data_IF_803939082201
#
_entry.id   IF_803939082201
#
_cell.length_a   1.000
_cell.length_b   1.000
_cell.length_c   1.000
_cell.angle_alpha   90.00
_cell.angle_beta   90.00
_cell.angle_gamma   90.00
#
_symmetry.space_group_name_H-M   'P 1'
#
loop_
_entity.id
_entity.type
_entity.pdbx_description
1 polymer ?
#
# COMPACT_ATOMS: atom_id res chain seq x y z
N UNK A 1 -20.37 -21.56 24.14
CA UNK A 1 -20.86 -21.48 22.88
C UNK A 1 -19.56 -22.79 22.29
N UNK A 2 -19.96 -23.24 20.97
CA UNK A 2 -19.45 -24.30 20.00
C UNK A 2 -19.60 -23.40 18.57
N UNK A 3 -18.34 -23.87 17.63
CA UNK A 3 -18.72 -23.42 16.76
C UNK A 3 -17.94 -24.46 15.80
N UNK A 4 -18.33 -24.78 14.48
CA UNK A 4 -17.18 -26.20 13.65
C UNK A 4 -16.16 -24.79 12.91
N UNK A 5 -16.53 -23.79 13.03
CA UNK A 5 -15.19 -22.84 11.73
C UNK A 5 -15.24 -22.43 13.26
N UNK A 6 -14.21 -21.39 13.43
CA UNK A 6 -13.82 -20.26 13.82
C UNK A 6 -13.04 -19.44 12.88
N UNK A 7 -13.08 -18.02 12.48
CA UNK A 7 -12.05 -17.18 12.12
C UNK A 7 -11.99 -16.06 12.35
N UNK A 8 -10.98 -16.06 12.86
CA UNK A 8 -9.74 -15.14 13.63
C UNK A 8 -9.57 -13.83 12.85
N UNK A 9 -10.03 -12.77 13.06
CA UNK A 9 -10.21 -11.55 12.30
C UNK A 9 -9.94 -10.89 13.14
N UNK A 10 -9.06 -10.50 14.07
CA UNK A 10 -8.87 -9.66 15.40
C UNK A 10 -8.44 -8.29 14.77
N UNK A 11 -7.60 -7.77 13.77
CA UNK A 11 -6.53 -6.71 13.15
C UNK A 11 -4.89 -6.88 13.75
N UNK A 12 -4.85 -5.44 13.66
CA UNK A 12 -3.06 -5.18 14.01
C UNK A 12 -3.50 -3.92 14.96
N UNK A 13 -2.30 -3.64 15.74
CA UNK A 13 -2.48 -2.46 16.24
C UNK A 13 -0.67 -1.99 15.85
N UNK A 14 -0.58 -0.09 16.00
CA UNK A 14 0.90 0.43 15.76
C UNK A 14 1.74 -0.45 16.72
N UNK A 15 2.93 -1.09 16.09
CA UNK A 15 4.08 -1.74 17.15
C UNK A 15 4.88 -0.04 17.65
N UNK A 16 5.26 -0.47 18.55
CA UNK A 16 6.38 0.72 19.08
C UNK A 16 7.67 -0.11 19.55
N UNK A 17 8.99 0.38 19.45
CA UNK A 17 9.89 -0.23 19.78
C UNK A 17 10.47 0.03 21.45
N UNK A 18 10.83 -0.61 22.51
CA UNK A 18 10.97 -0.25 23.48
C UNK A 18 11.84 0.78 23.81
N UNK A 19 12.50 1.32 22.92
CA UNK A 19 13.52 2.76 22.83
C UNK A 19 12.21 3.86 22.57
N UNK A 20 11.09 3.81 22.36
CA UNK A 20 10.37 4.58 21.89
C UNK A 20 9.68 5.16 22.63
N UNK A 21 9.36 6.36 23.28
CA UNK A 21 8.01 6.40 24.72
C UNK A 21 7.04 7.15 23.49
N UNK A 22 5.66 6.87 23.46
CA UNK A 22 4.52 7.02 22.68
C UNK A 22 3.40 7.80 23.92
N UNK A 23 3.57 8.75 24.06
CA UNK A 23 2.33 9.61 25.26
C UNK A 23 1.14 10.00 24.79
N UNK A 24 0.58 9.70 23.38
CA UNK A 24 0.07 10.44 22.77
C UNK A 24 -0.94 11.73 22.76
N UNK A 25 0.45 12.42 23.06
CA UNK A 25 -0.18 13.97 23.44
C UNK A 25 1.51 14.53 22.32
N UNK A 26 2.77 14.09 22.74
CA UNK A 26 3.53 14.94 21.83
C UNK A 26 4.35 13.83 20.86
N UNK A 27 4.58 12.30 21.30
CA UNK A 27 4.78 11.41 20.47
C UNK A 27 3.46 10.43 20.20
N UNK A 28 3.27 10.05 18.91
CA UNK A 28 1.71 9.92 18.54
C UNK A 28 2.35 8.44 17.74
N UNK A 29 1.51 7.39 17.78
CA UNK A 29 1.51 6.17 16.79
C UNK A 29 1.09 6.65 15.54
N UNK A 30 0.86 5.34 14.70
CA UNK A 30 0.23 5.69 13.52
C UNK A 30 -1.20 5.67 12.90
N UNK A 31 -1.96 5.30 14.33
CA UNK A 31 -3.12 5.63 14.53
C UNK A 31 -3.89 6.87 15.20
N UNK A 32 -3.35 7.52 15.98
CA UNK A 32 -3.04 8.49 16.34
C UNK A 32 -2.85 10.04 15.44
N UNK A 33 -1.79 9.79 14.16
CA UNK A 33 -1.40 10.90 13.69
C UNK A 33 -1.74 12.08 13.54
N UNK A 34 -3.31 12.22 13.40
CA UNK A 34 -3.91 13.32 12.93
C UNK A 34 -4.20 14.30 13.96
N UNK A 35 -3.78 13.92 15.25
CA UNK A 35 -3.35 15.09 16.29
C UNK A 35 -1.99 15.77 16.03
N UNK A 36 -1.54 15.71 15.46
CA UNK A 36 -0.68 16.38 14.66
C UNK A 36 -0.71 17.38 13.67
N UNK A 37 -1.93 17.72 13.70
CA UNK A 37 -2.42 18.31 12.77
C UNK A 37 -2.37 20.44 13.34
N UNK A 38 -1.94 20.97 12.49
CA UNK A 38 -2.29 21.92 13.41
C UNK A 38 -0.67 22.41 14.05
N UNK A 39 -0.21 21.54 13.91
CA UNK A 39 1.46 22.23 14.35
C UNK A 39 2.54 22.69 13.33
N UNK A 40 3.40 23.25 13.45
CA UNK A 40 4.46 23.56 12.64
C UNK A 40 5.37 22.87 11.72
N UNK A 41 5.91 21.67 12.67
CA UNK A 41 6.95 20.62 12.67
C UNK A 41 6.40 19.28 13.16
N UNK A 42 6.73 18.34 12.77
CA UNK A 42 6.41 16.76 12.60
C UNK A 42 7.37 16.41 11.69
N UNK A 43 7.68 15.26 13.24
CA UNK A 43 8.66 14.40 12.17
C UNK A 43 8.02 12.78 12.42
N UNK A 44 7.87 12.06 11.43
CA UNK A 44 7.23 10.71 10.98
C UNK A 44 8.67 9.77 11.02
N UNK A 45 8.29 8.80 11.96
CA UNK A 45 9.73 7.60 11.76
C UNK A 45 9.27 6.67 11.35
N UNK A 46 9.69 6.04 9.82
CA UNK A 46 8.98 5.27 9.43
C UNK A 46 8.38 5.25 8.21
N UNK A 47 8.75 5.09 6.88
CA UNK A 47 8.13 5.53 5.55
C UNK A 47 7.76 3.84 5.49
N UNK A 48 6.75 3.18 6.01
CA UNK A 48 6.21 2.40 5.14
C UNK A 48 4.62 3.20 5.12
N UNK A 49 3.57 2.10 4.69
CA UNK A 49 2.68 2.32 4.22
C UNK A 49 1.46 3.53 4.98
N UNK A 50 1.78 3.08 6.19
CA UNK A 50 1.21 3.77 7.75
C UNK A 50 1.88 5.45 7.68
N UNK A 51 3.31 5.09 7.54
CA UNK A 51 3.89 6.49 7.41
C UNK A 51 4.01 7.23 6.54
N UNK A 52 4.00 7.08 5.10
CA UNK A 52 3.82 7.73 3.73
C UNK A 52 2.61 8.47 4.06
N UNK A 53 0.90 7.48 4.40
CA UNK A 53 -0.54 8.03 4.72
C UNK A 53 0.17 9.13 5.70
N UNK A 54 0.09 9.31 7.11
CA UNK A 54 0.22 10.09 7.67
C UNK A 54 1.15 11.63 7.24
N UNK A 55 2.88 11.41 6.66
CA UNK A 55 3.24 11.73 6.13
C UNK A 55 2.57 13.08 5.06
N UNK A 56 1.98 12.43 4.16
CA UNK A 56 1.37 12.94 3.21
C UNK A 56 -0.21 13.79 3.55
N UNK A 57 -0.87 12.90 4.47
CA UNK A 57 -1.80 13.90 4.73
C UNK A 57 -1.62 14.93 5.36
N UNK A 58 -0.59 15.09 6.47
CA UNK A 58 -0.22 16.00 7.55
C UNK A 58 0.63 17.10 6.32
N UNK A 59 1.03 17.04 5.12
CA UNK A 59 1.54 18.15 4.39
C UNK A 59 0.57 18.41 3.94
N UNK A 60 -0.68 18.13 3.44
CA UNK A 60 -1.76 18.89 2.88
C UNK A 60 -2.46 19.85 4.09
N UNK A 61 -2.22 19.84 5.17
CA UNK A 61 -2.56 20.40 6.79
C UNK A 61 -1.36 21.89 6.28
N UNK A 62 -0.38 21.48 5.90
CA UNK A 62 0.67 23.24 5.96
C UNK A 62 1.75 22.87 6.55
N UNK A 63 1.82 22.01 7.59
CA UNK A 63 2.93 20.94 8.63
C UNK A 63 4.11 21.20 8.12
N UNK A 64 5.15 21.44 8.27
CA UNK A 64 6.52 20.67 7.46
C UNK A 64 6.99 19.53 8.59
N UNK A 65 6.42 19.26 7.52
CA UNK A 65 7.38 17.23 7.52
C UNK A 65 8.30 16.22 7.20
N UNK A 66 8.69 16.13 8.56
CA UNK A 66 10.35 14.96 8.20
C UNK A 66 10.02 13.98 8.49
N UNK A 67 10.27 13.16 7.09
CA UNK A 67 9.94 11.41 7.25
C UNK A 67 11.29 10.99 7.47
N UNK A 68 11.60 10.18 8.54
CA UNK A 68 13.04 9.02 8.29
C UNK A 68 12.79 7.87 8.63
N UNK A 69 13.47 6.93 7.56
CA UNK A 69 13.38 5.56 7.53
C UNK A 69 14.66 5.11 7.04
N UNK A 70 14.70 4.18 7.58
CA UNK A 70 16.45 2.97 7.67
C UNK A 70 16.57 2.59 6.13
N UNK A 71 15.55 2.70 5.48
CA UNK A 71 15.36 2.07 4.07
C UNK A 71 16.05 2.86 2.99
N UNK A 72 16.67 3.03 1.86
CA UNK A 72 17.04 3.61 1.10
C UNK A 72 15.95 3.98 -0.23
N UNK A 73 15.16 2.53 -0.14
CA UNK A 73 13.70 2.58 -1.30
C UNK A 73 12.42 2.17 -0.39
N UNK A 74 11.51 3.43 -0.64
CA UNK A 74 10.19 3.33 -0.46
C UNK A 74 9.76 2.01 -1.48
N UNK A 75 8.41 1.41 -0.67
CA UNK A 75 7.14 0.95 -1.39
C UNK A 75 8.18 -0.64 -2.49
N UNK A 76 9.15 -1.15 -1.55
CA UNK A 76 10.04 -2.18 -2.46
C UNK A 76 9.13 -3.10 -3.19
N UNK A 77 7.66 -3.36 -2.63
CA UNK A 77 6.50 -4.07 -3.03
C UNK A 77 5.57 -3.54 -4.34
N UNK A 78 6.14 -2.52 -4.63
CA UNK A 78 5.45 -2.41 -6.01
C UNK A 78 6.66 -1.73 -7.05
N UNK A 79 6.27 -1.98 -8.23
CA UNK A 79 6.94 -1.76 -8.90
C UNK A 79 8.18 -0.05 -9.76
N UNK A 80 8.89 -0.39 -9.63
CA UNK A 80 10.23 0.79 -9.00
C UNK A 80 9.71 2.12 -10.21
N UNK A 81 9.20 2.24 -11.39
CA UNK A 81 9.24 3.19 -11.71
C UNK A 81 7.63 3.92 -11.44
N UNK A 82 7.27 2.95 -10.97
CA UNK A 82 5.73 3.68 -9.86
C UNK A 82 6.39 4.65 -8.89
N UNK A 83 7.27 3.81 -7.86
CA UNK A 83 7.78 4.58 -7.02
C UNK A 83 8.11 5.65 -7.48
N UNK A 84 8.94 5.81 -8.49
CA UNK A 84 9.74 7.01 -8.48
C UNK A 84 8.97 8.27 -8.84
N UNK A 85 7.33 7.91 -9.07
CA UNK A 85 6.84 9.19 -9.61
C UNK A 85 6.10 9.57 -8.06
N UNK A 86 5.95 8.13 -6.84
CA UNK A 86 5.32 8.38 -5.71
C UNK A 86 6.38 9.56 -4.92
N UNK A 87 7.62 9.05 -5.27
CA UNK A 87 9.23 9.59 -4.29
C UNK A 87 8.96 10.99 -4.97
N UNK A 88 8.92 11.29 -6.47
CA UNK A 88 8.97 12.66 -7.13
C UNK A 88 7.59 13.77 -6.26
N UNK A 89 7.00 12.90 -6.24
CA UNK A 89 5.73 13.88 -5.55
C UNK A 89 5.37 14.45 -4.41
N UNK A 90 5.65 13.02 -3.89
CA UNK A 90 5.93 12.93 -2.13
C UNK A 90 6.86 14.62 -1.88
N UNK A 91 7.87 14.62 -2.86
CA UNK A 91 9.38 15.43 -2.45
C UNK A 91 8.63 16.70 -3.10
N UNK A 92 7.69 17.01 -3.81
CA UNK A 92 6.70 18.38 -4.50
C UNK A 92 6.22 18.52 -3.53
N UNK A 93 5.51 17.85 -2.55
CA UNK A 93 4.73 18.28 -1.60
C UNK A 93 5.54 18.93 -0.24
N UNK A 94 6.79 18.96 -0.47
CA UNK A 94 6.89 19.54 0.68
C UNK A 94 7.96 18.64 2.00
N UNK A 95 7.54 17.16 1.80
CA UNK A 95 8.17 16.51 2.18
C UNK A 95 9.69 15.96 2.53
N UNK A 96 10.04 16.69 3.67
CA UNK A 96 11.97 16.55 3.29
C UNK A 96 11.79 14.67 4.08
N UNK A 97 12.35 13.72 2.69
CA UNK A 97 12.48 12.39 2.84
C UNK A 97 14.28 12.38 3.96
N UNK A 98 13.97 11.78 4.86
CA UNK A 98 15.38 10.82 5.24
C UNK A 98 15.39 9.37 4.76
N UNK A 99 15.64 9.10 3.99
CA UNK A 99 16.01 7.58 3.53
C UNK A 99 17.68 7.04 4.01
N UNK A 100 17.43 6.33 4.79
CA UNK A 100 18.64 5.10 4.68
C UNK A 100 19.29 5.88 6.30
N UNK A 101 18.22 6.52 7.20
CA UNK A 101 18.53 6.94 8.47
C UNK A 101 17.94 6.43 9.32
N UNK A 102 18.26 5.41 10.60
CA UNK A 102 17.33 5.21 11.08
C UNK A 102 18.03 5.86 12.35
N UNK A 103 16.51 5.51 13.90
CA UNK A 103 16.37 6.50 14.35
C UNK A 103 16.44 5.44 15.62
N UNK A 104 17.69 5.71 16.73
CA UNK A 104 17.90 5.01 17.70
C UNK A 104 16.62 5.43 18.55
N UNK A 105 15.89 6.28 19.56
CA UNK A 105 15.20 7.10 20.30
C UNK A 105 14.26 8.03 19.69
N UNK A 106 12.93 7.84 20.15
CA UNK A 106 11.97 8.86 20.36
C UNK A 106 10.73 8.59 21.30
N UNK A 107 11.07 10.26 21.89
CA UNK A 107 10.40 10.54 23.02
C UNK A 107 9.71 11.97 23.70
N UNK A 108 8.74 12.13 24.30
CA UNK A 108 8.69 13.70 24.97
C UNK A 108 9.85 14.44 25.01
N UNK A 109 9.71 15.53 25.10
CA UNK A 109 10.83 16.64 25.41
C UNK A 109 10.18 18.23 25.76
N UNK A 110 10.85 18.70 26.24
CA UNK A 110 10.01 20.39 27.72
C UNK A 110 9.60 21.07 26.10
N UNK A 111 10.33 21.09 24.98
CA UNK A 111 9.50 21.67 24.00
C UNK A 111 8.91 20.98 22.73
N UNK A 112 8.15 20.10 22.94
CA UNK A 112 7.62 19.25 21.84
C UNK A 112 8.01 17.38 22.39
N UNK A 113 8.72 16.82 21.13
CA UNK A 113 9.26 15.88 20.67
C UNK A 113 10.51 16.00 20.23
N UNK A 114 11.46 14.84 20.50
CA UNK A 114 12.53 14.62 20.02
C UNK A 114 12.56 13.00 19.56
N UNK A 115 13.88 13.35 18.44
CA UNK A 115 14.09 12.10 17.57
C UNK A 115 15.75 12.08 17.85
N UNK A 116 16.05 10.90 18.26
CA UNK A 116 17.46 10.67 17.85
C UNK A 116 17.90 10.04 16.99
N UNK A 117 18.56 10.46 15.70
CA UNK A 117 19.12 9.52 14.72
C UNK A 117 20.29 8.47 14.76
N UNK A 118 20.62 7.45 14.73
CA UNK A 118 21.58 6.61 14.54
C UNK A 118 22.87 7.64 14.53
N UNK A 119 22.77 8.38 13.34
CA UNK A 119 24.12 9.07 13.29
C UNK A 119 23.63 10.50 13.20
N UNK A 120 24.22 11.55 13.48
CA UNK A 120 23.43 12.70 13.68
C UNK A 120 23.43 13.59 15.48
N UNK A 121 22.69 14.59 15.25
CA UNK A 121 21.99 15.54 16.71
C UNK A 121 20.59 15.09 16.63
N UNK A 122 20.01 15.43 17.89
CA UNK A 122 19.10 15.23 18.60
C UNK A 122 18.49 16.28 17.89
N UNK A 123 17.53 15.66 17.32
CA UNK A 123 16.24 17.25 16.81
C UNK A 123 15.09 17.23 17.21
N UNK A 124 14.42 18.03 17.21
CA UNK A 124 12.78 18.47 17.97
C UNK A 124 12.13 19.19 16.67
N UNK A 125 10.95 18.51 17.41
CA UNK A 125 9.84 18.75 16.64
C UNK A 125 8.59 18.63 17.48
N UNK A 126 7.56 19.61 17.03
CA UNK A 126 6.68 19.68 17.90
C UNK A 126 5.42 18.55 17.81
N UNK A 127 5.50 17.40 17.39
CA UNK A 127 4.58 16.13 17.31
C UNK A 127 6.18 15.05 16.66
N UNK A 128 5.98 14.32 17.16
CA UNK A 128 6.37 12.57 16.43
C UNK A 128 5.33 12.13 15.95
N UNK A 129 5.59 11.32 15.00
CA UNK A 129 4.36 10.46 14.60
C UNK A 129 5.47 8.72 14.37
N UNK A 130 4.94 8.38 15.42
CA UNK A 130 6.15 6.59 15.23
C UNK A 130 5.14 5.10 14.59
N UNK A 131 5.68 5.27 13.14
CA UNK A 131 5.15 4.49 12.31
C UNK A 131 6.13 3.11 11.87
N UNK A 132 6.48 2.33 12.24
CA UNK A 132 7.53 1.48 12.15
C UNK A 132 7.30 0.02 12.15
N UNK A 133 5.90 -0.42 12.36
CA UNK A 133 5.45 -1.04 12.23
C UNK A 133 3.64 -1.97 12.71
N UNK A 134 3.57 -2.67 12.68
CA UNK A 134 1.69 -3.37 13.03
C UNK A 134 2.65 -4.77 14.13
N UNK A 135 1.64 -4.97 15.09
CA UNK A 135 1.80 -6.08 15.72
C UNK A 135 0.28 -6.95 15.42
N UNK A 136 0.09 -8.00 15.75
CA UNK A 136 -1.32 -8.50 15.35
C UNK A 136 -1.90 -8.43 16.70
N UNK A 137 -2.92 -8.54 16.91
CA UNK A 137 -3.95 -8.49 18.41
C UNK A 137 -4.57 -10.15 18.65
N UNK A 138 -3.64 -11.06 19.00
CA UNK A 138 -3.46 -11.94 19.64
C UNK A 138 -3.41 -12.58 20.65
N UNK A 139 -2.85 -11.62 21.40
CA UNK A 139 -2.59 -11.20 23.07
C UNK A 139 -3.58 -12.15 23.93
N UNK A 140 -4.71 -11.42 23.95
CA UNK A 140 -5.97 -12.14 24.71
C UNK A 140 -6.91 -13.20 24.06
N UNK A 141 -5.62 -13.66 23.16
CA UNK A 141 -7.34 -14.74 22.43
C UNK A 141 -6.98 -16.50 23.03
N UNK A 142 -6.14 -16.29 24.00
CA UNK A 142 -5.47 -17.83 24.19
C UNK A 142 -5.03 -18.70 23.20
N UNK A 143 -4.24 -18.69 22.61
CA UNK A 143 -4.00 -19.05 21.45
C UNK A 143 -3.43 -20.91 21.95
N UNK A 144 -2.61 -20.67 22.79
CA UNK A 144 -2.22 -21.94 23.72
C UNK A 144 -2.88 -22.75 24.06
N UNK A 145 -4.49 -22.32 24.26
CA UNK A 145 -4.79 -23.84 24.37
C UNK A 145 -5.83 -24.36 23.60
N UNK A 146 -5.82 -24.06 21.76
CA UNK A 146 -5.45 -24.60 20.82
C UNK A 146 -5.17 -25.16 20.45
N UNK A 147 -3.36 -25.10 20.66
CA UNK A 147 -1.95 -24.97 20.35
C UNK A 147 -1.74 -24.17 18.35
N UNK A 148 -2.09 -23.24 19.05
CA UNK A 148 -1.94 -21.86 17.64
C UNK A 148 -0.22 -21.06 18.48
N UNK A 149 0.08 -20.49 17.41
CA UNK A 149 1.49 -19.80 17.68
C UNK A 149 1.45 -19.16 17.05
N UNK A 150 2.13 -17.53 17.20
CA UNK A 150 2.56 -16.44 16.47
C UNK A 150 3.60 -16.39 16.54
N UNK A 151 4.06 -15.38 15.34
CA UNK A 151 5.52 -14.95 14.97
C UNK A 151 5.47 -14.20 16.45
N UNK A 152 7.22 -13.01 15.66
CA UNK A 152 7.70 -12.48 16.30
C UNK A 152 6.33 -11.04 16.68
N UNK A 153 5.66 -10.90 15.72
CA UNK A 153 5.03 -9.65 15.24
C UNK A 153 3.43 -10.33 15.82
N UNK A 154 2.98 -11.53 16.53
CA UNK A 154 2.17 -11.72 17.12
C UNK A 154 0.99 -11.74 15.88
N UNK A 155 1.28 -12.26 14.67
CA UNK A 155 0.99 -12.44 13.60
C UNK A 155 0.69 -14.31 13.37
N UNK A 156 -0.33 -14.71 13.08
CA UNK A 156 -1.01 -15.92 12.46
C UNK A 156 -0.48 -16.39 11.08
N UNK A 157 0.65 -17.70 11.02
CA UNK A 157 0.07 -18.26 10.11
C UNK A 157 -1.09 -18.73 9.21
N UNK A 158 -1.09 -18.67 8.10
CA UNK A 158 -2.40 -19.20 6.93
C UNK A 158 -1.75 -20.01 5.77
N UNK A 159 -2.02 -21.10 5.42
CA UNK A 159 -2.39 -21.56 4.29
C UNK A 159 -2.66 -20.36 3.18
N UNK A 160 -2.96 -20.53 1.45
CA UNK A 160 -3.30 -19.88 1.07
C UNK A 160 -5.19 -20.02 0.54
N UNK A 161 -5.47 -20.91 1.61
CA UNK A 161 -6.92 -20.82 1.32
C UNK A 161 -7.49 -20.18 2.87
N UNK A 162 -6.42 -19.43 3.86
CA UNK A 162 -6.37 -18.57 5.12
C UNK A 162 -6.90 -19.39 6.20
N UNK A 163 -6.13 -21.03 6.35
CA UNK A 163 -6.34 -22.09 6.99
C UNK A 163 -5.49 -21.77 7.73
N UNK A 164 -4.83 -22.04 9.33
CA UNK A 164 -4.18 -22.68 10.16
C UNK A 164 -4.06 -23.81 10.31
N UNK A 165 -3.04 -24.38 10.80
CA UNK A 165 -2.52 -25.88 11.17
C UNK A 165 -3.77 -26.24 11.92
N UNK A 166 -4.52 -26.08 12.33
CA UNK A 166 -5.58 -26.69 13.69
C UNK A 166 -7.21 -26.22 12.87
N UNK A 167 -7.67 -27.44 12.76
CA UNK A 167 -8.62 -27.90 11.92
C UNK A 167 -9.54 -26.81 12.46
N UNK A 168 -10.69 -26.27 11.51
CA UNK A 168 -11.73 -25.30 11.85
C UNK A 168 -11.60 -23.95 12.20
N UNK A 169 -9.83 -23.98 12.57
CA UNK A 169 -9.60 -22.44 12.51
C UNK A 169 -8.75 -21.64 11.36
N UNK A 170 -9.53 -20.88 11.20
CA UNK A 170 -8.79 -19.76 10.22
C UNK A 170 -8.74 -18.09 10.64
N UNK A 171 -8.00 -17.98 9.15
CA UNK A 171 -7.69 -15.98 10.01
C UNK A 171 -7.17 -15.44 9.04
N UNK A 172 -8.00 -14.12 8.85
CA UNK A 172 -8.10 -13.21 7.63
C UNK A 172 -7.51 -11.79 8.09
N UNK A 173 -7.36 -11.17 6.99
CA UNK A 173 -7.08 -9.72 7.51
C UNK A 173 -5.52 -8.91 8.53
N UNK A 174 -5.53 -8.23 9.09
CA UNK A 174 -3.79 -7.75 9.20
C UNK A 174 -3.43 -8.79 10.28
N UNK A 175 -4.25 -9.72 10.73
CA UNK A 175 -3.80 -10.54 11.81
C UNK A 175 -2.77 -11.88 11.27
N UNK A 176 -3.01 -12.23 9.70
CA UNK A 176 -2.15 -13.14 9.53
C UNK A 176 -1.13 -12.46 8.37
N UNK A 177 -0.64 -10.90 8.31
CA UNK A 177 0.37 -10.22 8.38
C UNK A 177 0.19 -9.74 6.63
N UNK A 178 1.27 -9.41 5.64
CA UNK A 178 0.85 -8.73 4.48
C UNK A 178 -0.18 -9.80 3.77
N UNK A 179 -0.61 -9.44 2.38
CA UNK A 179 -0.73 -8.31 2.47
C UNK A 179 -2.10 -7.27 3.56
N UNK A 180 -1.95 -6.86 4.34
CA UNK A 180 -2.62 -6.26 5.80
C UNK A 180 -3.74 -4.71 5.19
N UNK A 181 -3.86 -4.66 3.97
CA UNK A 181 -4.74 -3.83 3.95
C UNK A 181 -6.57 -3.80 4.07
N UNK A 182 -7.42 -2.92 4.15
CA UNK A 182 -8.73 -3.11 4.07
C UNK A 182 -9.29 -3.25 3.44
N UNK A 183 -9.23 -3.54 2.11
CA UNK A 183 -9.67 -3.77 0.66
C UNK A 183 -9.06 -5.46 0.74
N UNK A 184 -7.82 -5.43 0.87
CA UNK A 184 -7.35 -7.06 0.63
C UNK A 184 -7.73 -7.92 2.44
N UNK A 185 -8.29 -7.66 3.11
CA UNK A 185 -8.53 -8.01 4.54
C UNK A 185 -10.21 -8.52 3.69
N UNK A 186 -10.78 -7.28 3.50
CA UNK A 186 -12.33 -7.57 2.90
C UNK A 186 -12.68 -8.79 1.98
N UNK A 187 -11.26 -8.64 0.86
CA UNK A 187 -11.31 -9.75 -0.50
C UNK A 187 -10.48 -11.29 0.52
N UNK A 188 -10.08 -10.93 1.36
CA UNK A 188 -9.77 -12.65 2.35
C UNK A 188 -10.94 -12.80 3.22
N UNK A 189 -11.60 -12.15 3.68
CA UNK A 189 -12.96 -12.80 4.23
C UNK A 189 -13.80 -12.96 3.48
N UNK A 190 -14.46 -12.54 2.23
CA UNK A 190 -15.35 -13.11 1.62
C UNK A 190 -14.78 -14.18 0.83
N UNK A 191 -13.54 -14.30 -0.07
CA UNK A 191 -13.00 -15.48 -0.21
C UNK A 191 -13.27 -17.27 1.00
N UNK A 192 -12.77 -16.74 1.98
CA UNK A 192 -13.06 -17.57 3.05
C UNK A 192 -13.97 -17.96 3.60
N UNK A 193 -15.31 -16.96 3.11
CA UNK A 193 -16.74 -17.26 3.27
C UNK A 193 -17.09 -18.15 2.87
N UNK A 194 -16.86 -17.93 1.00
CA UNK A 194 -17.49 -18.66 0.28
C UNK A 194 -16.72 -19.99 0.31
N UNK A 195 -15.68 -20.34 0.90
CA UNK A 195 -14.85 -21.33 0.85
C UNK A 195 -15.64 -22.56 2.25
N UNK A 196 -15.79 -21.90 3.49
CA UNK A 196 -16.65 -22.63 4.42
C UNK A 196 -17.57 -22.73 3.71
N UNK A 197 -18.45 -21.78 3.19
CA UNK A 197 -19.83 -22.28 3.16
C UNK A 197 -20.14 -23.31 1.89
N UNK A 198 -18.68 -23.74 0.78
CA UNK A 198 -18.81 -24.51 -0.13
C UNK A 198 -18.00 -26.13 0.47
N UNK A 199 -17.86 -25.86 1.30
CA UNK A 199 -16.57 -26.79 2.24
C UNK A 199 -15.80 -27.36 1.34
N UNK A 200 -15.03 -26.15 0.85
CA UNK A 200 -13.77 -26.07 0.03
C UNK A 200 -13.68 -26.43 -1.52
N UNK A 201 -14.97 -26.81 -1.92
CA UNK A 201 -15.47 -27.25 -3.29
C UNK A 201 -15.72 -26.49 -4.76
N UNK A 202 -15.27 -24.54 -3.90
CA UNK A 202 -15.19 -24.08 -4.77
C UNK A 202 -13.93 -23.84 -5.20
N UNK A 203 -13.85 -23.95 -6.61
CA UNK A 203 -12.52 -23.45 -7.40
C UNK A 203 -11.95 -22.07 -7.27
N UNK A 204 -10.89 -21.83 -6.36
CA UNK A 204 -10.55 -20.52 -6.11
C UNK A 204 -9.56 -20.13 -7.50
N UNK A 205 -10.01 -19.21 -8.32
CA UNK A 205 -8.98 -18.84 -9.48
C UNK A 205 -8.06 -18.07 -8.27
N UNK A 206 -6.70 -18.36 -9.28
CA UNK A 206 -5.62 -16.74 -8.52
C UNK A 206 -6.25 -15.80 -8.03
N UNK A 207 -5.61 -15.32 -7.18
CA UNK A 207 -6.05 -13.98 -6.54
C UNK A 207 -5.55 -12.95 -7.46
N UNK A 208 -6.61 -12.57 -8.22
CA UNK A 208 -6.08 -11.62 -9.58
C UNK A 208 -5.94 -10.23 -8.14
N UNK A 209 -4.47 -9.87 -7.66
CA UNK A 209 -4.57 -9.33 -6.01
C UNK A 209 -4.11 -7.92 -6.46
N UNK A 210 -5.29 -7.50 -6.67
CA UNK A 210 -5.49 -5.82 -7.02
C UNK A 210 -5.02 -5.60 -6.32
N UNK A 211 -3.60 -5.08 -5.10
CA UNK A 211 -2.89 -4.40 -4.21
C UNK A 211 -2.75 -3.03 -4.41
N UNK A 212 -2.71 -2.50 -3.26
CA UNK A 212 -2.84 -0.86 -3.21
C UNK A 212 -1.37 -0.20 -2.33
N UNK A 213 -1.03 0.48 -2.53
CA UNK A 213 0.41 0.68 -1.81
C UNK A 213 -0.17 1.72 -0.64
N UNK A 214 -1.55 1.93 -0.46
CA UNK A 214 -2.09 3.10 0.65
C UNK A 214 -1.69 4.23 0.78
N UNK A 215 -0.55 4.51 -0.28
CA UNK A 215 -0.25 6.27 -0.21
C UNK A 215 -1.02 7.60 -1.00
N UNK A 216 -0.53 8.51 -0.80
CA UNK A 216 -1.11 9.42 -1.43
C UNK A 216 0.24 10.05 -2.46
N UNK A 217 0.22 10.25 -3.57
CA UNK A 217 -0.68 9.40 -4.64
C UNK A 217 -0.31 7.76 -4.34
N UNK A 218 -2.11 7.40 -4.36
CA UNK A 218 -1.85 5.75 -4.59
C UNK A 218 -1.24 4.89 -5.70
N UNK A 219 -0.97 3.75 -5.65
CA UNK A 219 -0.15 2.74 -6.86
C UNK A 219 -1.26 1.57 -6.58
N UNK A 220 -1.84 1.45 -7.57
CA UNK A 220 -2.51 0.02 -8.10
C UNK A 220 -2.17 -0.75 -8.50
N UNK A 221 -1.87 -1.69 -8.40
CA UNK A 221 -1.24 -2.48 -9.16
C UNK A 221 -1.96 -4.23 -9.11
N UNK A 222 -1.55 -5.30 -10.12
CA UNK A 222 -2.18 -6.34 -10.42
C UNK A 222 -0.88 -7.46 -11.29
N UNK A 223 -0.80 -8.56 -10.81
CA UNK A 223 0.23 -9.15 -11.17
C UNK A 223 1.48 -8.98 -10.77
N UNK A 224 2.66 -9.29 -11.88
CA UNK A 224 4.04 -9.01 -11.73
C UNK A 224 4.26 -7.86 -11.46
N UNK A 225 5.55 -7.27 -10.45
CA UNK A 225 6.38 -5.81 -11.47
C UNK A 225 7.48 -6.27 -12.42
N UNK A 226 8.11 -5.42 -12.62
CA UNK A 226 9.43 -5.32 -13.78
C UNK A 226 9.98 -6.21 -12.78
N UNK A 227 10.80 -6.01 -11.49
CA UNK A 227 11.87 -6.23 -10.58
C UNK A 227 11.05 -7.92 -10.53
N UNK A 228 10.09 -8.62 -10.10
CA UNK A 228 9.66 -10.37 -10.22
C UNK A 228 9.84 -10.48 -11.62
N UNK A 229 9.71 -10.30 -13.11
CA UNK A 229 10.04 -10.43 -14.37
C UNK A 229 11.04 -10.77 -14.45
N UNK A 230 12.21 -9.91 -13.88
CA UNK A 230 13.67 -9.88 -14.50
C UNK A 230 14.11 -10.98 -13.58
N UNK A 231 13.60 -10.87 -12.05
CA UNK A 231 14.45 -12.07 -11.61
C UNK A 231 14.30 -13.72 -11.84
N UNK A 232 12.90 -14.02 -12.60
CA UNK A 232 12.30 -14.99 -12.72
C UNK A 232 13.17 -15.12 -14.50
N UNK A 233 13.68 -14.55 -15.02
CA UNK A 233 14.05 -14.44 -16.00
C UNK A 233 13.23 -15.11 -17.47
N UNK A 234 11.76 -13.77 -17.01
CA UNK A 234 10.34 -14.28 -18.12
C UNK A 234 10.42 -13.02 -19.18
N UNK A 235 10.78 -13.56 -20.58
CA UNK A 235 10.81 -12.91 -21.49
C UNK A 235 9.51 -11.55 -21.75
N UNK A 236 9.00 -10.50 -21.03
CA UNK A 236 8.25 -9.87 -21.08
C UNK A 236 8.42 -8.56 -22.45
N UNK A 237 7.45 -7.92 -22.80
CA UNK A 237 7.41 -6.08 -23.11
C UNK A 237 6.41 -5.04 -21.88
N UNK A 238 6.96 -4.36 -22.22
CA UNK A 238 6.39 -3.63 -21.21
C UNK A 238 6.05 -1.77 -22.15
N UNK A 239 4.72 -1.36 -21.85
CA UNK A 239 4.06 -0.38 -22.44
C UNK A 239 3.89 0.89 -21.23
N UNK A 240 3.67 1.95 -21.76
CA UNK A 240 3.79 3.10 -20.51
C UNK A 240 2.49 4.00 -21.33
N UNK A 241 1.84 4.28 -19.75
CA UNK A 241 1.03 5.99 -19.94
C UNK A 241 1.01 7.21 -19.35
N UNK A 242 1.28 8.65 -19.95
CA UNK A 242 1.18 8.70 -18.39
C UNK A 242 2.45 9.86 -17.48
N UNK A 243 3.24 9.16 -18.27
CA UNK A 243 4.78 9.63 -17.46
C UNK A 243 5.16 10.32 -17.96
N UNK A 244 4.86 11.50 -17.13
CA UNK A 244 5.04 12.84 -17.15
C UNK A 244 5.69 13.07 -15.95
N UNK A 245 6.66 14.38 -15.57
CA UNK A 245 6.93 14.81 -14.41
C UNK A 245 5.98 15.42 -13.45
N UNK A 246 5.30 14.90 -12.87
CA UNK A 246 4.05 15.27 -11.81
C UNK A 246 2.75 15.05 -12.21
N UNK A 247 3.24 14.21 -13.42
CA UNK A 247 1.62 13.12 -14.10
C UNK A 247 0.89 12.84 -12.69
N UNK A 248 -0.30 12.51 -11.60
CA UNK A 248 -0.46 11.59 -11.17
C UNK A 248 -1.29 10.80 -11.83
N UNK A 249 -1.18 10.73 -13.07
CA UNK A 249 -2.12 9.42 -14.11
C UNK A 249 -1.39 9.30 -15.09
N UNK A 250 -0.56 7.57 -14.22
CA UNK A 250 0.44 6.84 -15.23
C UNK A 250 -0.50 5.34 -15.34
N UNK A 251 -0.33 4.52 -16.22
CA UNK A 251 0.31 3.21 -15.80
C UNK A 251 0.31 2.84 -16.89
N UNK A 252 1.45 1.92 -16.27
CA UNK A 252 2.36 0.25 -16.77
C UNK A 252 1.90 -0.77 -17.30
N UNK A 253 1.57 -1.23 -18.59
CA UNK A 253 1.43 -2.58 -18.33
C UNK A 253 2.40 -3.59 -18.89
N UNK A 254 2.52 -4.81 -18.38
CA UNK A 254 3.56 -5.91 -18.77
C UNK A 254 3.15 -6.91 -19.16
N UNK A 255 3.56 -7.49 -20.86
CA UNK A 255 3.11 -8.42 -21.05
C UNK A 255 4.15 -10.41 -21.72
N UNK A 256 3.83 -11.03 -21.82
CA UNK A 256 4.93 -11.89 -22.61
C UNK A 256 5.12 -11.48 -24.28
N UNK A 257 6.42 -11.15 -24.26
CA UNK A 257 6.87 -11.37 -26.26
C UNK A 257 6.30 -11.71 -26.62
N UNK A 258 6.54 -13.40 -26.65
CA UNK A 258 5.75 -14.30 -27.49
C UNK A 258 4.60 -14.24 -27.59
N UNK A 259 3.99 -14.13 -26.52
CA UNK A 259 2.46 -14.39 -27.40
C UNK A 259 1.33 -13.56 -26.37
N UNK A 260 1.71 -12.44 -26.08
CA UNK A 260 1.41 -11.12 -25.90
C UNK A 260 0.29 -11.18 -24.30
N UNK A 261 0.71 -12.49 -23.72
CA UNK A 261 -0.21 -12.57 -22.51
C UNK A 261 0.44 -11.64 -21.05
N UNK A 262 -1.08 -10.48 -21.12
CA UNK A 262 -0.74 -10.05 -19.76
C UNK A 262 -0.42 -10.66 -18.52
N UNK A 263 0.84 -10.16 -18.25
CA UNK A 263 1.41 -10.32 -16.79
C UNK A 263 1.12 -9.43 -15.74
N UNK A 264 0.64 -8.34 -15.91
CA UNK A 264 0.72 -7.07 -14.73
C UNK A 264 0.36 -6.07 -15.64
N UNK A 265 -0.27 -5.10 -14.34
CA UNK A 265 -0.33 -3.38 -14.86
C UNK A 265 -0.32 -2.93 -13.47
N UNK A 266 0.04 -1.75 -13.54
CA UNK A 266 0.59 -0.76 -11.81
C UNK A 266 -0.03 0.75 -12.72
N UNK A 267 -0.66 1.30 -11.84
CA UNK A 267 -1.09 2.50 -12.34
C UNK A 267 -1.06 3.26 -10.82
N UNK A 268 -1.02 4.63 -10.97
CA UNK A 268 -1.21 5.39 -10.27
C UNK A 268 -2.27 6.83 -10.82
N UNK A 269 -3.64 7.33 -9.98
CA UNK A 269 -4.52 8.39 -10.62
C UNK A 269 -5.81 8.05 -10.05
N UNK A 270 -6.74 8.80 -10.41
CA UNK A 270 -8.10 9.11 -9.61
C UNK A 270 -9.17 7.84 -10.10
N UNK A 271 -8.65 7.41 -11.19
CA UNK A 271 -9.14 6.81 -12.17
C UNK A 271 -9.11 5.17 -12.66
N UNK A 272 -8.17 4.74 -12.07
CA UNK A 272 -7.39 3.54 -12.47
C UNK A 272 -7.77 2.40 -11.57
N UNK A 273 -8.68 2.60 -10.66
CA UNK A 273 -9.24 1.00 -10.51
C UNK A 273 -9.86 0.24 -10.85
N UNK A 274 -10.26 1.20 -12.18
CA UNK A 274 -11.37 -0.12 -13.30
C UNK A 274 -10.26 -0.27 -14.29
N UNK A 275 -9.30 0.48 -14.58
CA UNK A 275 -8.28 -0.38 -15.68
C UNK A 275 -7.58 -1.65 -15.32
N UNK A 276 -6.98 -1.20 -13.92
CA UNK A 276 -6.15 -2.32 -12.50
C UNK A 276 -7.52 -3.47 -12.61
N UNK A 277 -8.71 -3.49 -12.45
CA UNK A 277 -9.86 -4.40 -12.05
C UNK A 277 -9.76 -4.97 -13.64
N UNK A 278 -9.82 -4.63 -14.41
CA UNK A 278 -9.66 -5.17 -15.78
C UNK A 278 -8.60 -6.00 -15.95
N UNK A 279 -7.27 -5.66 -16.12
CA UNK A 279 -6.23 -6.38 -16.40
C UNK A 279 -6.32 -7.61 -15.24
N UNK A 280 -6.66 -7.53 -13.97
CA UNK A 280 -6.84 -8.33 -12.89
C UNK A 280 -7.58 -9.36 -13.59
N UNK A 281 -8.67 -9.14 -13.99
CA UNK A 281 -10.03 -10.04 -14.57
C UNK A 281 -9.16 -11.05 -15.86
N UNK A 282 -8.63 -9.74 -16.93
CA UNK A 282 -7.78 -10.59 -18.10
C UNK A 282 -7.04 -11.57 -17.57
N UNK A 283 -6.06 -11.28 -16.34
CA UNK A 283 -5.10 -12.13 -16.26
C UNK A 283 -5.55 -13.14 -15.38
N UNK A 284 -7.11 -13.39 -14.82
CA UNK A 284 -6.93 -14.64 -14.39
C UNK A 284 -7.71 -15.28 -15.69
N UNK A 285 -7.98 -14.97 -16.85
CA UNK A 285 -8.85 -15.42 -18.05
C UNK A 285 -7.32 -15.60 -19.20
N UNK A 286 -6.67 -15.54 -18.90
CA UNK A 286 -4.86 -15.56 -19.49
C UNK A 286 -4.56 -15.03 -20.83
N UNK A 287 -5.85 -13.23 -20.66
CA UNK A 287 -5.96 -12.71 -21.51
C UNK A 287 -4.28 -12.26 -22.76
N UNK A 288 -4.64 -12.19 -23.55
CA UNK A 288 -3.87 -11.44 -24.76
C UNK A 288 -4.18 -9.94 -24.80
N UNK A 289 -2.90 -9.11 -24.57
CA UNK A 289 -3.11 -7.54 -24.54
C UNK A 289 -4.21 -7.13 -25.48
N UNK A 290 -4.48 -7.81 -27.12
CA UNK A 290 -5.37 -7.50 -27.88
C UNK A 290 -6.81 -7.98 -27.18
N UNK A 291 -7.00 -9.00 -26.87
CA UNK A 291 -8.01 -9.71 -26.49
C UNK A 291 -8.47 -8.32 -25.32
N UNK A 292 -7.50 -8.50 -24.11
CA UNK A 292 -7.59 -6.93 -23.50
C UNK A 292 -8.48 -5.64 -23.76
N UNK A 293 -7.62 -5.27 -24.35
CA UNK A 293 -8.25 -4.13 -25.29
C UNK A 293 -9.51 -4.28 -26.11
N UNK A 294 -10.09 -5.35 -26.46
CA UNK A 294 -10.70 -5.74 -27.18
C UNK A 294 -12.25 -5.50 -26.29
N UNK A 295 -12.24 -5.57 -25.26
CA UNK A 295 -12.94 -5.92 -24.42
C UNK A 295 -13.23 -4.41 -23.48
N UNK A 296 -12.55 -3.47 -23.89
CA UNK A 296 -12.17 -2.39 -22.43
C UNK A 296 -12.41 -0.66 -23.75
N UNK A 297 -12.94 -1.07 -24.96
CA UNK A 297 -12.66 -0.08 -26.01
C UNK A 297 -12.82 1.63 -25.52
N UNK A 298 -13.32 2.12 -23.99
CA UNK A 298 -13.07 3.29 -23.75
C UNK A 298 -11.92 3.96 -22.66
N UNK A 299 -11.08 2.95 -22.58
CA UNK A 299 -9.97 2.62 -21.48
C UNK A 299 -8.81 3.44 -22.09
N UNK A 300 -9.12 4.70 -22.18
CA UNK A 300 -7.66 5.54 -23.09
C UNK A 300 -6.20 4.98 -22.72
N UNK A 301 -6.17 5.14 -21.09
CA UNK A 301 -5.14 5.10 -20.71
C UNK A 301 -4.41 3.88 -20.71
N UNK A 302 -4.99 2.95 -20.56
CA UNK A 302 -4.32 1.29 -21.25
C UNK A 302 -4.41 1.27 -22.12
N UNK A 303 -5.17 1.68 -23.20
CA UNK A 303 -4.70 1.65 -25.09
C UNK A 303 -3.48 2.15 -25.10
N UNK A 304 -3.71 3.67 -24.69
CA UNK A 304 -2.37 4.40 -24.93
C UNK A 304 -1.10 3.07 -24.25
N UNK A 305 -0.83 2.81 -23.33
CA UNK A 305 -0.22 2.13 -22.22
C UNK A 305 0.45 0.70 -23.48
N UNK A 306 -0.76 0.19 -23.87
CA UNK A 306 -0.47 -1.04 -24.38
C UNK A 306 0.37 -0.69 -26.08
N UNK A 307 -0.33 0.44 -26.51
CA UNK A 307 1.20 0.80 -27.73
C UNK A 307 1.66 1.65 -27.82
N UNK A 308 2.07 1.96 -26.81
CA UNK A 308 3.55 2.53 -26.24
C UNK A 308 4.90 1.70 -26.41
N UNK A 309 5.10 1.50 -26.63
CA UNK A 309 5.97 -0.03 -26.45
C UNK A 309 7.53 0.50 -26.76
N UNK A 310 8.56 1.26 -25.93
CA UNK A 310 9.36 0.91 -25.68
C UNK A 310 10.21 2.06 -24.36
N UNK A 311 11.53 2.23 -24.12
CA UNK A 311 12.31 3.10 -23.36
C UNK A 311 11.70 4.60 -23.42
N UNK A 312 11.55 5.59 -22.46
CA UNK A 312 11.30 6.94 -22.45
C UNK A 312 11.59 7.73 -23.48
N UNK A 313 11.19 8.08 -24.24
CA UNK A 313 11.50 9.31 -25.45
C UNK A 313 11.06 10.59 -24.57
N UNK A 314 12.03 11.35 -24.62
CA UNK A 314 11.79 12.66 -23.48
C UNK A 314 11.49 13.31 -25.48
N UNK A 315 10.49 13.43 -25.64
CA UNK A 315 9.94 14.35 -26.50
C UNK A 315 8.29 13.92 -27.62
N UNK A 316 7.83 14.82 -27.02
CA UNK A 316 6.09 14.54 -27.37
C UNK A 316 4.89 15.15 -26.63
N UNK A 317 5.09 16.35 -26.63
CA UNK A 317 4.17 17.27 -26.86
C UNK A 317 2.93 16.84 -26.94
N UNK A 318 1.73 16.51 -26.32
CA UNK A 318 0.16 16.02 -26.67
C UNK A 318 0.00 17.42 -26.16
N UNK A 319 -1.20 17.79 -27.53
CA UNK A 319 -2.03 18.97 -26.92
C UNK A 319 -3.19 19.35 -25.90
N UNK A 320 -2.66 20.52 -25.03
CA UNK A 320 -3.13 21.17 -24.14
C UNK A 320 -4.79 20.60 -24.45
N UNK A 321 -5.22 19.77 -23.70
CA UNK A 321 -6.78 19.90 -23.18
C UNK A 321 -7.14 20.82 -21.94
N UNK A 322 -7.55 22.00 -22.24
CA UNK A 322 -7.88 22.34 -20.51
C UNK A 322 -8.16 22.04 -19.43
N UNK A 323 -7.16 22.14 -18.73
CA UNK A 323 -7.85 21.70 -17.33
C UNK A 323 -8.56 22.36 -16.90
N UNK A 324 -9.70 22.09 -16.52
CA UNK A 324 -10.81 22.46 -15.84
C UNK A 324 -10.58 23.07 -14.53
N UNK A 325 -11.17 24.23 -13.80
CA UNK A 325 -10.26 24.75 -12.80
C UNK A 325 -11.24 23.55 -11.38
N UNK A 326 -10.61 23.36 -10.51
CA UNK A 326 -10.92 22.40 -9.08
C UNK A 326 -12.05 22.96 -8.87
N UNK A 327 -13.23 21.87 -9.15
CA UNK A 327 -14.35 22.36 -8.18
C UNK A 327 -14.38 22.20 -6.66
N UNK A 328 -14.58 23.71 -5.84
CA UNK A 328 -14.57 23.23 -4.28
C UNK A 328 -15.38 22.29 -3.89
N UNK A 329 -14.56 21.05 -3.07
CA UNK A 329 -15.37 20.50 -2.13
C UNK A 329 -15.61 21.19 -1.04
N UNK A 330 -17.33 21.19 -1.20
CA UNK A 330 -17.71 21.97 0.17
C UNK A 330 -18.43 20.93 1.09
N UNK A 331 -17.66 20.59 2.32
CA UNK A 331 -17.76 19.54 3.58
C UNK A 331 -16.42 18.93 4.25
N UNK A 332 -16.69 18.42 4.99
CA UNK A 332 -15.76 17.84 5.73
C UNK A 332 -15.33 16.56 5.03
N UNK A 333 -13.95 16.15 4.53
CA UNK A 333 -13.53 14.92 4.47
C UNK A 333 -13.32 13.63 4.64
N UNK A 334 -14.00 13.79 5.90
CA UNK A 334 -13.88 12.51 6.87
C UNK A 334 -14.96 12.33 7.27
N UNK A 335 -16.24 11.61 6.80
CA UNK A 335 -17.23 10.61 7.03
C UNK A 335 -17.44 10.03 5.54
N UNK A 336 -16.65 8.52 6.16
CA UNK A 336 -17.01 7.43 5.31
C UNK A 336 -18.24 6.60 6.54
N UNK A 337 -19.69 6.93 6.31
CA UNK A 337 -20.63 6.39 6.44
C UNK A 337 -20.15 4.58 6.69
N UNK A 338 -20.16 4.57 7.79
CA UNK A 338 -19.66 2.69 7.92
C UNK A 338 -21.33 2.25 7.69
N UNK A 339 -21.91 1.44 6.79
CA UNK A 339 -23.18 0.85 6.68
C UNK A 339 -22.63 -0.82 7.14
#
# INVERSE_FOLDING_TARGET
MSAETVVIGTGSRPWVPSSFSVDHDRVLDADSFERAAGTNRVAVVGAGRDGLRAATLLATTGVEVTLFDRRHRLLEECDSEMVDLVVEDIGRSGIRMRLGEDVLEVGPSVDGAMVVPIRGEVERFDRVVVSVGRVGNTDALGLERVGLETDERGRLWCDERFNTWVEGVCAVGSVIGHPNWLRNSLDQGKRLAVDVLFSGNFERGPAAAVTSSGTRPEILQAGRTTEELMAEGVDYESGRAGFVAGAVNSLKLLWTRRSGRVLGAHAIGPDVAASIGRVAAGMRRRLTVDRLLSSCGDDLLLREAATATGPLTTSGALPTAAVAPPVPIEGPAWRIDAV
#
